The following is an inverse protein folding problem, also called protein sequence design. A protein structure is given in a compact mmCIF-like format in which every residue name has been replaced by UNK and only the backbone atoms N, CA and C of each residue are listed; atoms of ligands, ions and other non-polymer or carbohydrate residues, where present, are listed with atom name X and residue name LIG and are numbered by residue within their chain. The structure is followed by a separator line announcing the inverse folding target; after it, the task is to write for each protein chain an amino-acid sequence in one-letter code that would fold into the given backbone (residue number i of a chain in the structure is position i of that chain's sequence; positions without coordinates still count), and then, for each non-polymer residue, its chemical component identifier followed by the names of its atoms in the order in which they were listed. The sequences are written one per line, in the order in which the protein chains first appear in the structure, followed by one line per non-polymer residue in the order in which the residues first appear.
data_IF_466738802416
#
_entry.id   IF_466738802416
#
_cell.length_a   1.000
_cell.length_b   1.000
_cell.length_c   1.000
_cell.angle_alpha   90.00
_cell.angle_beta   90.00
_cell.angle_gamma   90.00
#
_symmetry.space_group_name_H-M   'P 1'
#
loop_
_entity.id
_entity.type
_entity.pdbx_description
1 polymer ?
#
# COMPACT_ATOMS: atom_id res chain seq x y z
N UNK A 1 -23.49 -0.19 -15.99
CA UNK A 1 -21.73 -0.31 -15.25
C UNK A 1 -20.94 -0.31 -16.32
N UNK A 2 -21.23 -0.61 -17.48
CA UNK A 2 -20.26 -0.14 -18.77
C UNK A 2 -19.63 1.00 -19.26
N UNK A 3 -20.51 2.23 -18.70
CA UNK A 3 -19.97 3.65 -18.92
C UNK A 3 -19.28 4.03 -17.65
N UNK A 4 -19.45 3.42 -16.64
CA UNK A 4 -17.96 3.91 -15.37
C UNK A 4 -16.92 3.53 -15.49
N UNK A 5 -16.99 2.62 -16.22
CA UNK A 5 -15.61 1.47 -16.44
C UNK A 5 -15.43 2.54 -17.54
N UNK A 6 -15.70 2.85 -18.76
CA UNK A 6 -14.98 3.66 -19.64
C UNK A 6 -14.67 4.81 -19.02
N UNK A 7 -15.66 5.91 -18.08
CA UNK A 7 -15.13 6.90 -17.14
C UNK A 7 -13.36 7.11 -16.74
N UNK A 8 -14.49 6.07 -15.96
CA UNK A 8 -12.83 5.02 -14.69
C UNK A 8 -11.63 5.76 -15.92
N UNK A 9 -11.55 4.38 -17.11
CA UNK A 9 -10.20 4.37 -18.23
C UNK A 9 -9.91 5.50 -18.64
N UNK A 10 -10.71 6.51 -18.86
CA UNK A 10 -10.21 7.94 -19.47
C UNK A 10 -9.67 8.49 -18.61
N UNK A 11 -10.30 8.29 -17.04
CA UNK A 11 -9.58 9.59 -16.25
C UNK A 11 -8.32 9.06 -16.15
N UNK A 12 -7.86 8.06 -15.89
CA UNK A 12 -6.79 7.03 -15.35
C UNK A 12 -5.90 7.13 -16.74
N UNK A 13 -5.89 7.54 -18.26
CA UNK A 13 -5.60 7.42 -19.43
C UNK A 13 -5.19 9.43 -19.66
N UNK A 14 -5.61 9.97 -18.80
CA UNK A 14 -5.59 11.95 -19.38
C UNK A 14 -3.96 11.59 -19.42
N UNK A 15 -3.72 12.83 -20.34
CA UNK A 15 -2.22 13.35 -19.97
C UNK A 15 -1.89 14.15 -18.91
N UNK A 16 -2.78 14.37 -18.42
CA UNK A 16 -2.67 15.26 -16.85
C UNK A 16 -2.61 14.64 -15.71
N UNK A 17 -2.98 13.27 -16.30
CA UNK A 17 -3.23 12.60 -14.84
C UNK A 17 -4.43 13.28 -13.96
N UNK A 18 -5.30 12.06 -12.77
CA UNK A 18 -5.71 12.94 -12.23
C UNK A 18 -5.58 12.94 -10.80
N UNK A 19 -6.34 13.86 -10.25
CA UNK A 19 -6.10 13.46 -8.76
C UNK A 19 -6.14 12.44 -7.75
N UNK A 20 -5.79 12.28 -6.47
CA UNK A 20 -5.08 11.65 -5.73
C UNK A 20 -6.96 10.89 -5.58
N UNK A 21 -8.19 11.81 -4.84
CA UNK A 21 -9.26 10.91 -5.14
C UNK A 21 -10.19 10.42 -6.08
N UNK A 22 -9.85 11.30 -7.29
CA UNK A 22 -10.12 10.64 -8.37
C UNK A 22 -9.42 9.26 -8.93
N UNK A 23 -8.12 9.34 -9.04
CA UNK A 23 -7.39 8.27 -9.29
C UNK A 23 -7.80 6.89 -8.24
N UNK A 24 -7.72 6.66 -7.28
CA UNK A 24 -8.48 6.00 -6.62
C UNK A 24 -9.68 5.42 -6.58
N UNK A 25 -11.20 6.47 -6.88
CA UNK A 25 -11.99 6.05 -7.49
C UNK A 25 -12.20 5.53 -8.91
N UNK A 26 -11.54 5.65 -9.53
CA UNK A 26 -11.18 5.37 -11.24
C UNK A 26 -10.68 3.73 -11.05
N UNK A 27 -9.47 3.53 -9.93
CA UNK A 27 -9.23 2.29 -9.90
C UNK A 27 -10.29 0.93 -9.28
N UNK A 28 -11.05 1.67 -7.70
CA UNK A 28 -11.75 1.01 -7.35
C UNK A 28 -12.72 0.49 -8.51
N UNK A 29 -13.27 1.27 -9.23
CA UNK A 29 -14.12 0.56 -10.38
C UNK A 29 -13.96 -0.32 -11.06
N UNK A 30 -12.27 -0.17 -11.27
CA UNK A 30 -11.72 -1.22 -12.56
C UNK A 30 -11.24 -2.44 -12.00
N UNK A 31 -10.69 -2.58 -10.59
CA UNK A 31 -10.26 -3.56 -9.78
C UNK A 31 -11.42 -4.81 -10.16
N UNK A 32 -12.97 -4.58 -10.03
CA UNK A 32 -13.84 -5.27 -9.14
C UNK A 32 -13.77 -6.26 -10.78
N UNK A 33 -13.22 -5.66 -12.14
CA UNK A 33 -13.21 -6.54 -13.35
C UNK A 33 -11.81 -6.55 -13.85
N UNK A 34 -10.77 -5.98 -13.72
CA UNK A 34 -9.78 -6.75 -13.70
C UNK A 34 -8.34 -6.27 -12.72
N UNK A 35 -7.76 -7.66 -12.07
CA UNK A 35 -7.02 -7.43 -11.18
C UNK A 35 -5.65 -6.97 -11.87
N UNK A 36 -5.36 -6.68 -13.08
CA UNK A 36 -4.07 -5.96 -12.97
C UNK A 36 -3.97 -4.09 -12.45
N UNK A 37 -5.31 -4.12 -12.55
CA UNK A 37 -5.59 -2.59 -11.59
C UNK A 37 -4.91 -2.65 -10.27
N UNK A 38 -4.97 -3.52 -9.04
CA UNK A 38 -5.09 -3.66 -7.88
C UNK A 38 -3.53 -3.10 -7.34
N UNK A 39 -2.15 -3.16 -7.84
CA UNK A 39 -1.49 -2.71 -7.52
C UNK A 39 -1.05 -0.75 -8.10
N UNK A 40 -1.94 -0.28 -8.63
CA UNK A 40 -2.05 0.94 -8.71
C UNK A 40 -3.22 1.20 -7.96
N UNK A 41 -4.09 0.84 -7.45
CA UNK A 41 -4.73 1.06 -6.43
C UNK A 41 -3.94 1.06 -5.07
N UNK A 42 -3.72 0.22 -4.49
CA UNK A 42 -2.76 0.53 -3.41
C UNK A 42 -1.59 1.35 -3.52
N UNK A 43 -0.92 1.64 -4.36
CA UNK A 43 0.11 3.22 -4.90
C UNK A 43 -1.07 3.99 -4.53
N UNK A 44 -2.05 4.30 -5.38
CA UNK A 44 -3.23 5.73 -4.79
C UNK A 44 -3.29 5.59 -3.40
N UNK A 45 -4.34 4.69 -2.85
CA UNK A 45 -4.71 4.16 -1.42
C UNK A 45 -3.63 5.13 -0.82
N UNK A 46 -1.88 4.67 -0.89
CA UNK A 46 -1.01 5.25 0.09
C UNK A 46 -0.48 6.39 -0.17
N UNK A 47 -0.89 7.29 -1.42
CA UNK A 47 -0.62 8.53 -1.86
C UNK A 47 -1.67 9.33 -1.09
N UNK A 48 -2.86 8.72 -1.43
CA UNK A 48 -4.04 9.16 -1.07
C UNK A 48 -3.97 9.51 0.73
N UNK A 49 -3.62 8.05 1.57
CA UNK A 49 -3.66 8.21 2.70
C UNK A 49 -2.61 9.15 3.69
N UNK A 50 -1.50 9.44 2.89
CA UNK A 50 -0.69 10.97 3.05
C UNK A 50 -0.80 12.22 3.68
N UNK A 51 -1.95 12.51 2.52
CA UNK A 51 -2.41 13.95 2.36
C UNK A 51 -4.10 14.47 3.35
N UNK A 52 -4.20 13.00 3.82
CA UNK A 52 -5.36 13.07 4.45
C UNK A 52 -5.48 13.55 5.51
N UNK A 53 -6.04 14.62 5.92
CA UNK A 53 -5.59 15.02 7.84
C UNK A 53 -6.21 14.28 8.99
N UNK A 54 -7.59 13.65 8.46
CA UNK A 54 -8.34 12.52 9.76
C UNK A 54 -7.55 11.22 9.71
N UNK A 55 -7.51 11.48 11.02
CA UNK A 55 -6.47 9.55 11.39
C UNK A 55 -7.05 8.60 10.95
N UNK A 56 -8.62 8.71 10.83
CA UNK A 56 -9.64 7.96 10.81
C UNK A 56 -9.84 7.56 9.48
N UNK A 57 -9.74 8.49 8.66
CA UNK A 57 -10.18 8.56 7.22
C UNK A 57 -8.48 7.59 6.58
N UNK A 58 -7.01 8.26 7.03
CA UNK A 58 -5.95 7.53 6.70
C UNK A 58 -6.05 6.12 7.38
N UNK A 59 -6.52 6.20 8.88
CA UNK A 59 -6.93 4.33 8.91
C UNK A 59 -7.62 3.64 8.10
N UNK A 60 -8.21 4.24 7.21
CA UNK A 60 -9.14 3.11 6.85
C UNK A 60 -8.51 3.08 4.98
N UNK A 61 -8.25 4.28 4.81
CA UNK A 61 -7.10 3.71 3.31
C UNK A 61 -6.53 2.63 3.28
N UNK A 62 -5.39 3.01 4.68
CA UNK A 62 -4.78 2.37 4.81
C UNK A 62 -5.28 0.58 5.51
N UNK A 63 -5.94 0.29 5.86
CA UNK A 63 -7.07 -1.16 6.08
C UNK A 63 -7.54 -1.62 4.31
N UNK A 64 -7.69 -0.92 3.61
CA UNK A 64 -8.20 -1.11 2.28
C UNK A 64 -7.07 -1.26 0.97
N UNK A 65 -5.68 -0.62 1.62
CA UNK A 65 -4.93 -0.60 0.71
C UNK A 65 -4.01 -2.26 1.05
N UNK A 66 -3.75 -2.80 2.58
CA UNK A 66 -3.39 -3.70 2.72
C UNK A 66 -4.38 -5.27 2.40
N UNK A 67 -5.81 -4.83 2.53
CA UNK A 67 -6.70 -5.72 1.96
C UNK A 67 -6.81 -6.15 0.17
N UNK A 68 -6.20 -4.91 -0.24
CA UNK A 68 -5.92 -5.23 -1.94
C UNK A 68 -4.47 -5.47 -2.12
N UNK A 69 -3.64 -4.96 -1.37
CA UNK A 69 -1.96 -5.85 -1.38
C UNK A 69 -2.32 -7.10 -1.56
N UNK A 70 -2.82 -8.10 0.11
CA UNK A 70 -2.94 -9.64 0.23
C UNK A 70 -3.28 -10.20 -1.12
N UNK A 71 -4.42 -9.60 -2.34
CA UNK A 71 -4.87 -10.09 -3.20
C UNK A 71 -4.24 -9.91 -4.95
N UNK A 72 -2.81 -9.66 -4.18
CA UNK A 72 -1.78 -9.41 -5.18
C UNK A 72 -1.23 -10.62 -5.52
N UNK A 73 -1.10 -11.85 -7.03
CA UNK A 73 -0.52 -12.52 -6.63
C UNK A 73 1.58 -12.02 -6.90
N UNK A 74 2.06 -13.01 -6.38
CA UNK A 74 3.72 -12.36 -6.62
C UNK A 74 4.16 -12.51 -7.34
N UNK A 75 3.91 -13.78 -8.51
CA UNK A 75 3.93 -14.57 -9.96
C UNK A 75 3.61 -13.52 -10.82
N UNK A 76 2.28 -12.56 -10.81
CA UNK A 76 2.00 -11.73 -11.28
C UNK A 76 2.36 -10.57 -11.13
N UNK A 77 3.14 -10.17 -10.24
CA UNK A 77 3.34 -8.84 -9.94
C UNK A 77 4.35 -8.89 -8.58
N UNK A 78 5.83 -8.71 -9.26
CA UNK A 78 6.91 -8.86 -8.44
C UNK A 78 7.26 -7.97 -7.51
N UNK A 79 6.20 -6.57 -7.36
CA UNK A 79 6.06 -5.81 -6.49
C UNK A 79 4.91 -6.02 -5.03
N UNK A 80 3.80 -7.16 -5.52
CA UNK A 80 3.20 -7.80 -4.85
C UNK A 80 3.52 -7.33 -3.18
N UNK A 81 4.98 -8.18 -2.31
CA UNK A 81 5.44 -8.37 -1.15
C UNK A 81 5.96 -6.61 -0.79
N UNK A 82 6.60 -5.78 -1.53
CA UNK A 82 6.49 -4.68 -1.66
C UNK A 82 5.75 -3.62 -1.24
N UNK A 83 4.59 -3.97 -1.70
CA UNK A 83 2.98 -3.28 -1.69
C UNK A 83 2.34 -3.59 -0.18
N UNK A 84 2.61 -4.99 -0.02
CA UNK A 84 1.96 -5.58 1.23
C UNK A 84 3.22 -5.21 2.45
N UNK A 85 4.17 -4.55 2.13
CA UNK A 85 4.83 -4.44 3.63
C UNK A 85 4.42 -3.04 3.72
N UNK A 86 4.19 -1.65 2.50
CA UNK A 86 4.26 -0.71 2.29
C UNK A 86 2.95 -0.19 3.01
N UNK A 87 1.96 -1.19 2.38
CA UNK A 87 0.62 -0.92 3.22
C UNK A 87 0.37 -1.40 5.10
N UNK A 88 1.03 -2.43 5.64
CA UNK A 88 0.94 -3.01 6.48
C UNK A 88 2.02 -1.69 7.22
N UNK A 89 2.98 -1.08 6.88
CA UNK A 89 3.70 -0.18 7.40
C UNK A 89 3.05 1.12 7.81
N UNK A 90 1.72 1.08 6.84
CA UNK A 90 0.66 2.83 6.60
C UNK A 90 -0.13 2.60 8.01
N UNK A 91 -0.92 0.93 7.51
CA UNK A 91 -1.92 0.71 8.88
C UNK A 91 -1.25 0.84 10.12
N UNK A 92 0.32 0.07 10.25
CA UNK A 92 0.88 0.19 11.66
C UNK A 92 1.11 1.44 12.73
N UNK A 93 1.48 2.66 11.33
CA UNK A 93 1.68 3.72 12.05
C UNK A 93 0.41 4.47 12.37
N UNK A 94 -0.79 4.10 11.68
CA UNK A 94 -1.89 4.90 11.71
C UNK A 94 -3.08 4.04 12.85
N UNK A 95 -2.52 3.45 13.57
CA UNK A 95 -2.88 2.45 14.43
C UNK A 95 -2.47 2.90 15.79
N UNK A 96 -1.09 3.08 15.47
CA UNK A 96 -0.63 3.59 16.60
C UNK A 96 -0.59 5.32 16.75
N UNK A 97 -1.06 5.99 15.78
CA UNK A 97 -1.58 7.06 16.24
C UNK A 97 -2.67 7.50 16.66
N UNK A 98 -3.56 6.41 16.66
CA UNK A 98 -4.89 6.13 17.56
C UNK A 98 -4.58 5.53 18.98
N UNK A 99 -3.45 5.63 18.90
CA UNK A 99 -3.98 4.30 20.32
C UNK A 99 -3.94 2.88 20.40
N UNK A 100 -3.81 2.11 19.45
CA UNK A 100 -4.47 1.21 18.95
C UNK A 100 -2.80 -0.04 19.09
N UNK A 101 -2.41 -0.09 20.12
CA UNK A 101 -0.90 -0.56 19.90
C UNK A 101 -0.68 -2.33 19.50
N UNK A 102 -1.40 -2.91 20.35
CA UNK A 102 -1.56 -4.73 19.90
C UNK A 102 -2.05 -4.41 18.40
N UNK A 103 -2.77 -4.14 17.90
CA UNK A 103 -2.82 -4.38 16.11
C UNK A 103 -2.06 -3.64 15.51
N UNK A 104 -1.65 -2.29 15.93
CA UNK A 104 -0.51 -2.28 15.33
C UNK A 104 0.69 -2.69 15.64
N UNK A 105 1.00 -4.00 16.37
CA UNK A 105 1.68 -4.88 16.86
C UNK A 105 1.82 -6.21 15.89
N UNK A 106 0.67 -6.37 15.49
CA UNK A 106 -0.07 -7.31 14.99
C UNK A 106 1.08 -6.99 13.22
N UNK A 107 0.51 -5.54 12.80
CA UNK A 107 0.74 -5.38 11.51
C UNK A 107 2.19 -5.54 11.23
N UNK A 108 3.01 -4.77 12.20
CA UNK A 108 4.33 -4.84 12.76
C UNK A 108 4.83 -6.31 12.16
N UNK A 109 4.50 -7.41 12.76
CA UNK A 109 5.07 -9.04 12.84
C UNK A 109 4.25 -9.65 11.47
N UNK A 110 3.44 -9.22 10.99
CA UNK A 110 3.28 -9.64 8.91
C UNK A 110 4.11 -9.31 8.17
N UNK A 111 4.75 -7.80 8.56
CA UNK A 111 5.70 -6.82 7.82
C UNK A 111 7.12 -7.98 8.43
N UNK A 112 7.08 -8.35 9.57
CA UNK A 112 8.29 -9.06 9.52
C UNK A 112 8.57 -10.69 9.05
N UNK A 113 7.29 -11.30 9.34
CA UNK A 113 7.22 -12.50 8.51
C UNK A 113 7.32 -12.48 6.87
N UNK A 114 6.64 -11.57 6.63
CA UNK A 114 6.71 -11.12 4.87
C UNK A 114 8.06 -11.29 4.59
N UNK A 115 9.12 -10.11 5.10
CA UNK A 115 10.21 -9.44 4.60
C UNK A 115 10.96 -10.81 4.30
N UNK A 116 11.59 -10.42 3.44
CA UNK A 116 12.86 -11.23 2.43
C UNK A 116 13.78 -10.42 2.10
N UNK A 117 15.04 -10.38 3.15
CA UNK A 117 16.46 -9.65 2.76
C UNK A 117 16.91 -9.67 1.52
N UNK A 118 16.84 -8.46 0.75
CA UNK A 118 17.27 -8.66 -0.69
C UNK A 118 15.79 -8.38 -2.04
N UNK A 119 14.76 -7.97 -0.92
CA UNK A 119 13.48 -7.69 -2.05
C UNK A 119 13.59 -6.42 -2.22
N UNK A 120 14.08 -5.60 -1.52
CA UNK A 120 13.92 -3.87 -1.99
C UNK A 120 14.86 -3.80 -2.75
N UNK A 121 15.99 -4.23 -3.78
CA UNK A 121 17.34 -3.34 -4.02
C UNK A 121 17.23 -3.04 -5.38
N UNK A 122 15.94 -3.16 -5.84
CA UNK A 122 16.19 -2.77 -7.39
C UNK A 122 16.01 -0.78 -6.87
N UNK A 123 17.27 -0.21 -7.02
CA UNK A 123 16.45 1.45 -7.38
C UNK A 123 15.74 1.44 -8.97
N UNK A 124 14.86 2.04 -9.25
CA UNK A 124 14.28 2.52 -10.43
C UNK A 124 12.92 1.92 -10.48
N UNK A 125 11.92 0.97 -9.43
CA UNK A 125 11.08 0.94 -9.75
C UNK A 125 9.84 2.48 -9.06
N UNK A 126 8.90 3.01 -9.97
CA UNK A 126 7.84 4.22 -9.64
C UNK A 126 7.41 3.85 -7.97
N UNK A 127 7.22 2.55 -7.83
CA UNK A 127 6.47 2.32 -6.29
C UNK A 127 7.52 2.34 -5.34
N UNK A 128 8.91 1.52 -5.55
CA UNK A 128 9.94 2.27 -4.25
C UNK A 128 10.53 3.29 -4.90
N UNK A 129 9.70 4.35 -5.80
CA UNK A 129 10.79 5.97 -5.93
C UNK A 129 9.74 6.48 -4.63
N UNK A 130 8.87 6.58 -5.24
CA UNK A 130 7.64 7.12 -3.81
C UNK A 130 8.07 7.06 -2.48
N UNK A 131 8.61 5.99 -2.22
CA UNK A 131 9.14 5.20 -1.07
C UNK A 131 10.75 5.42 -0.72
N UNK A 132 11.17 5.09 -1.53
CA UNK A 132 12.30 5.63 -1.68
C UNK A 132 13.21 7.16 -1.11
N UNK A 133 12.57 7.97 -1.17
CA UNK A 133 12.46 9.09 -0.97
C UNK A 133 12.19 9.53 0.60
N UNK A 134 12.17 7.82 1.71
CA UNK A 134 11.59 8.31 3.40
C UNK A 134 12.68 7.00 3.51
N UNK A 135 13.01 6.70 4.88
CA UNK A 135 13.16 5.59 5.21
C UNK A 135 12.25 4.49 5.39
N UNK A 136 12.84 3.41 4.72
CA UNK A 136 11.94 2.18 4.94
C UNK A 136 11.62 1.84 5.72
N UNK A 137 10.59 1.15 6.12
CA UNK A 137 10.45 0.71 7.36
C UNK A 137 11.27 -0.22 8.08
N UNK A 138 11.79 -0.22 8.96
CA UNK A 138 13.26 -0.23 9.87
C UNK A 138 13.60 -1.99 9.79
N UNK A 139 12.70 -2.64 9.17
CA UNK A 139 11.93 -4.32 8.95
C UNK A 139 13.73 -4.82 9.46
N UNK A 140 14.79 -4.64 9.44
CA UNK A 140 15.81 -5.50 9.61
C UNK A 140 16.02 -5.41 11.30
N UNK A 141 15.79 -4.25 11.69
CA UNK A 141 16.18 -3.33 12.90
C UNK A 141 15.02 -4.45 14.04
N UNK A 142 13.64 -4.22 13.35
CA UNK A 142 12.46 -4.91 13.75
C UNK A 142 12.52 -6.86 14.15
N UNK A 143 12.94 -7.30 12.85
CA UNK A 143 13.46 -8.46 13.06
C UNK A 143 14.44 -9.31 13.75
N UNK A 144 15.16 -8.03 14.10
CA UNK A 144 16.38 -8.48 15.24
C UNK A 144 15.46 -8.15 16.54
N UNK A 145 15.06 -7.29 16.96
CA UNK A 145 14.19 -7.40 17.76
C UNK A 145 13.79 -8.17 18.70
N UNK A 146 12.82 -8.58 17.36
CA UNK A 146 12.19 -10.16 17.79
C UNK A 146 12.84 -11.40 17.94
N UNK A 147 13.81 -11.31 17.43
CA UNK A 147 15.40 -12.42 17.62
C UNK A 147 15.68 -12.57 19.30
N UNK A 148 15.92 -11.64 20.06
CA UNK A 148 16.14 -11.36 21.16
C UNK A 148 15.92 -11.40 22.22
N UNK A 149 13.77 -10.96 21.56
CA UNK A 149 12.69 -11.77 22.97
C UNK A 149 12.31 -13.14 22.56
N UNK A 150 13.01 -13.98 22.25
CA UNK A 150 12.47 -14.63 21.92
C UNK A 150 13.44 -16.21 23.10
#
# INVERSE_FOLDING_TARGET
MIELELIARNVLLSSAGPDLPTEVWACRTLVARTAGYRSRLVGALLRLERVTDSPADRLRLAEEAVAHARLIDPDDDHHATDLLIWALHALQRNLYALGRTTEGRAARQEIVVSYRPGLHTKLGCRVTACYADREPPPVADWAADAATAS
#
